data_IF_490878039216
#
_entry.id   IF_490878039216
#
_cell.length_a   1.000
_cell.length_b   1.000
_cell.length_c   1.000
_cell.angle_alpha   90.00
_cell.angle_beta   90.00
_cell.angle_gamma   90.00
#
_symmetry.space_group_name_H-M   'P 1'
#
loop_
_entity.id
_entity.type
_entity.pdbx_description
1 polymer ?
#
# COMPACT_ATOMS: atom_id res chain seq x y z
N UNK A 1 5.94 3.62 15.78
CA UNK A 1 6.47 3.76 17.32
C UNK A 1 7.53 2.05 17.60
N UNK A 2 6.73 1.21 17.41
CA UNK A 2 6.98 0.06 18.21
C UNK A 2 8.40 -0.63 17.37
N UNK A 3 8.39 -0.48 16.08
CA UNK A 3 9.79 -0.96 15.83
C UNK A 3 11.09 -0.11 15.35
N UNK A 4 11.16 1.45 16.29
CA UNK A 4 12.06 1.90 15.74
C UNK A 4 12.07 2.44 17.07
N UNK A 5 11.21 2.84 17.54
CA UNK A 5 11.82 3.05 19.67
C UNK A 5 12.67 2.59 20.33
N UNK A 6 12.37 1.29 19.79
CA UNK A 6 13.15 0.05 21.07
C UNK A 6 14.50 0.11 20.37
N UNK A 7 15.03 0.51 19.51
CA UNK A 7 16.67 0.62 18.71
C UNK A 7 17.49 1.77 18.49
N UNK A 8 16.38 2.68 19.41
CA UNK A 8 17.37 4.57 18.94
C UNK A 8 18.22 4.72 19.67
N UNK A 9 17.89 4.36 20.92
CA UNK A 9 19.48 4.01 22.22
C UNK A 9 20.58 3.34 21.98
N UNK A 10 20.43 2.47 20.71
CA UNK A 10 21.47 1.46 20.52
C UNK A 10 22.54 2.25 19.79
N UNK A 11 23.86 2.01 20.32
CA UNK A 11 25.07 2.68 19.88
C UNK A 11 25.61 1.78 18.61
N UNK A 12 24.78 0.87 17.91
CA UNK A 12 24.98 0.50 16.26
C UNK A 12 24.05 1.12 15.55
N UNK A 13 22.96 1.75 16.28
CA UNK A 13 21.97 2.51 14.99
C UNK A 13 21.63 3.90 15.40
N UNK A 14 21.90 4.59 14.20
CA UNK A 14 21.57 5.84 13.58
C UNK A 14 20.68 6.49 12.96
N UNK A 15 19.68 6.94 13.62
CA UNK A 15 18.44 7.87 12.54
C UNK A 15 19.02 9.01 11.95
N UNK A 16 18.67 8.92 10.79
CA UNK A 16 18.74 10.29 10.19
C UNK A 16 17.86 10.91 9.32
N UNK A 17 16.89 12.12 10.10
CA UNK A 17 15.88 12.64 9.34
C UNK A 17 16.40 14.15 8.93
N UNK A 18 15.13 14.30 8.30
CA UNK A 18 15.46 15.26 7.25
C UNK A 18 16.34 14.99 5.90
N UNK A 19 16.40 13.23 5.68
CA UNK A 19 17.24 13.14 4.95
C UNK A 19 16.84 12.27 3.71
N UNK A 20 16.54 12.61 2.32
CA UNK A 20 15.99 12.40 1.14
C UNK A 20 16.80 11.88 0.51
N UNK A 21 16.71 10.14 0.35
CA UNK A 21 17.52 9.40 -0.47
C UNK A 21 17.43 9.82 -1.86
N UNK A 22 18.03 10.49 -3.06
CA UNK A 22 17.80 10.80 -4.56
C UNK A 22 18.18 10.16 -5.15
N UNK A 23 19.28 9.29 -5.08
CA UNK A 23 20.17 8.53 -6.24
C UNK A 23 20.76 7.07 -5.26
N UNK A 24 20.62 5.94 -5.78
CA UNK A 24 21.28 4.69 -5.72
C UNK A 24 22.36 4.57 -6.57
N UNK A 25 23.90 4.53 -6.00
CA UNK A 25 25.21 4.62 -6.61
C UNK A 25 25.24 3.21 -6.96
N UNK A 26 25.92 2.44 -8.10
CA UNK A 26 26.54 1.48 -7.89
C UNK A 26 28.34 1.69 -8.49
N UNK A 27 28.78 0.26 -8.50
CA UNK A 27 30.19 -0.27 -8.63
C UNK A 27 30.11 0.26 -10.60
N UNK A 28 31.89 0.40 -10.83
CA UNK A 28 31.37 0.57 -12.60
C UNK A 28 31.18 -1.07 -13.03
N UNK A 29 31.28 -2.01 -12.76
CA UNK A 29 30.33 -3.22 -13.47
C UNK A 29 28.77 -3.27 -13.20
N UNK A 30 28.34 -2.25 -12.58
CA UNK A 30 26.83 -2.30 -11.86
C UNK A 30 26.25 -3.47 -11.33
N UNK A 31 27.48 -4.51 -10.25
CA UNK A 31 26.79 -5.72 -9.90
C UNK A 31 26.48 -5.32 -8.40
N UNK A 32 27.29 -4.09 -7.96
CA UNK A 32 26.83 -3.94 -6.48
C UNK A 32 26.74 -2.52 -6.37
N UNK A 33 25.56 -2.11 -5.06
CA UNK A 33 25.82 -0.93 -4.71
C UNK A 33 26.94 -0.19 -4.08
N UNK A 34 27.22 0.71 -4.14
CA UNK A 34 28.38 1.69 -3.39
C UNK A 34 27.80 2.39 -2.48
N UNK A 35 27.07 3.21 -2.61
CA UNK A 35 26.28 4.23 -1.83
C UNK A 35 24.64 4.62 -2.06
N UNK A 36 24.29 5.44 -1.93
CA UNK A 36 23.28 6.42 -1.57
C UNK A 36 23.43 7.84 -1.72
N UNK A 37 23.20 8.60 -2.70
CA UNK A 37 23.20 9.94 -2.24
C UNK A 37 21.65 10.50 -1.51
N UNK A 38 22.30 11.61 -0.43
CA UNK A 38 21.29 12.52 0.42
C UNK A 38 21.26 13.34 0.01
N UNK A 39 19.77 13.99 -0.33
CA UNK A 39 19.93 15.41 0.38
C UNK A 39 18.72 15.46 1.35
N UNK A 40 19.89 16.70 1.85
CA UNK A 40 19.25 17.27 3.48
C UNK A 40 18.70 18.71 3.49
N UNK A 41 17.43 18.84 4.00
CA UNK A 41 16.87 19.93 3.91
C UNK A 41 17.36 20.21 5.49
N UNK A 42 17.47 21.74 4.90
CA UNK A 42 17.39 22.71 6.65
C UNK A 42 16.11 23.46 6.64
N UNK A 43 15.14 23.00 7.78
CA UNK A 43 14.35 24.04 7.68
C UNK A 43 14.26 25.48 8.11
N UNK A 44 15.38 25.70 9.00
CA UNK A 44 15.50 26.82 9.42
C UNK A 44 16.24 28.11 8.30
N UNK A 45 16.82 27.79 7.30
CA UNK A 45 17.48 28.55 6.07
C UNK A 45 17.10 28.13 4.97
N UNK A 46 16.30 26.91 4.73
CA UNK A 46 16.02 26.50 3.52
C UNK A 46 17.39 25.99 2.67
N UNK A 47 18.66 25.70 3.15
CA UNK A 47 19.44 25.31 2.48
C UNK A 47 19.43 23.91 2.57
N UNK A 48 20.13 23.50 1.24
CA UNK A 48 19.83 21.92 1.05
C UNK A 48 21.20 21.92 0.46
N UNK A 49 21.66 20.59 1.39
CA UNK A 49 23.46 19.53 0.93
C UNK A 49 23.12 18.23 0.48
N UNK A 50 24.09 17.84 -0.12
CA UNK A 50 24.58 16.97 -0.61
C UNK A 50 25.28 16.00 0.02
N UNK A 51 25.04 14.70 0.37
CA UNK A 51 26.01 13.63 0.73
C UNK A 51 25.86 12.55 0.56
N UNK A 52 26.95 11.37 0.16
CA UNK A 52 27.13 10.30 0.21
C UNK A 52 27.13 9.46 1.35
N UNK A 53 26.38 8.29 1.44
CA UNK A 53 26.42 7.42 2.85
C UNK A 53 27.18 6.08 1.96
N UNK A 54 27.86 5.30 1.91
CA UNK A 54 28.01 4.30 1.94
C UNK A 54 27.75 3.25 2.55
N UNK A 55 27.94 1.68 2.45
CA UNK A 55 27.38 0.22 3.33
C UNK A 55 27.45 -1.08 2.55
N UNK A 56 27.70 -1.93 3.09
CA UNK A 56 28.12 -3.16 2.40
C UNK A 56 26.57 -3.68 1.97
N UNK A 57 25.47 -3.42 2.50
CA UNK A 57 23.98 -3.73 2.08
C UNK A 57 23.50 -2.35 2.23
N UNK A 58 22.48 -2.18 1.17
CA UNK A 58 21.35 -1.23 1.11
C UNK A 58 19.96 -2.15 1.07
N UNK A 59 19.20 -1.66 2.10
CA UNK A 59 17.84 -2.04 2.00
C UNK A 59 17.07 -0.97 1.78
N UNK A 60 15.86 -0.86 0.74
CA UNK A 60 14.78 -0.27 0.39
C UNK A 60 13.83 -0.47 0.86
N UNK A 61 13.13 0.68 1.98
CA UNK A 61 12.20 0.43 2.49
C UNK A 61 11.24 1.89 2.27
N UNK A 62 10.95 2.57 1.27
CA UNK A 62 10.24 3.81 0.81
C UNK A 62 9.09 3.85 0.56
N UNK A 63 7.91 2.42 0.21
CA UNK A 63 6.75 2.33 0.44
C UNK A 63 6.74 1.97 -0.91
N UNK A 64 5.78 1.38 -1.99
CA UNK A 64 5.80 1.00 -3.19
C UNK A 64 5.58 1.82 -4.29
N UNK A 65 5.74 3.23 -4.03
CA UNK A 65 5.55 4.07 -4.83
C UNK A 65 6.97 4.55 -4.89
N UNK A 66 7.62 4.72 -4.14
CA UNK A 66 8.54 5.66 -3.52
C UNK A 66 9.80 4.69 -3.70
N UNK A 67 9.58 3.36 -3.61
CA UNK A 67 10.83 2.39 -3.81
C UNK A 67 11.07 2.69 -4.97
N UNK A 68 10.04 1.91 -5.73
CA UNK A 68 10.07 1.60 -7.73
C UNK A 68 10.68 3.50 -8.03
N UNK A 69 10.05 4.28 -7.64
CA UNK A 69 10.61 6.08 -8.14
C UNK A 69 12.03 6.10 -7.96
N UNK A 70 12.72 5.63 -6.89
CA UNK A 70 13.92 6.07 -6.81
C UNK A 70 14.50 5.07 -7.36
N UNK A 71 14.74 3.67 -7.33
CA UNK A 71 15.06 2.97 -8.94
C UNK A 71 15.22 3.35 -10.07
N UNK A 72 13.72 3.64 -10.77
CA UNK A 72 13.82 4.44 -11.78
C UNK A 72 14.76 5.85 -11.59
N UNK A 73 14.43 6.24 -11.01
CA UNK A 73 15.53 7.83 -11.33
C UNK A 73 16.93 7.46 -11.14
N UNK A 74 17.91 6.19 -10.63
CA UNK A 74 18.49 5.66 -10.04
C UNK A 74 19.42 5.14 -11.47
N UNK A 75 19.47 6.23 -12.33
CA UNK A 75 20.44 5.86 -13.75
C UNK A 75 21.40 5.87 -14.12
N UNK A 76 22.30 4.88 -14.92
CA UNK A 76 23.62 5.13 -14.82
C UNK A 76 23.68 4.34 -16.38
N UNK A 77 24.97 4.54 -17.20
CA UNK A 77 24.95 4.06 -17.89
C UNK A 77 24.51 2.17 -18.04
N UNK A 78 25.38 1.84 -17.70
CA UNK A 78 24.87 0.75 -17.01
C UNK A 78 23.12 0.05 -17.20
N UNK A 79 22.61 1.08 -16.23
CA UNK A 79 21.17 1.19 -15.69
C UNK A 79 20.24 2.55 -16.81
N UNK A 80 20.54 2.63 -17.85
CA UNK A 80 19.73 3.47 -18.73
C UNK A 80 17.97 3.56 -18.29
N UNK A 81 17.47 2.64 -18.00
CA UNK A 81 16.10 3.00 -17.99
C UNK A 81 15.89 2.58 -16.50
N UNK A 82 16.64 2.95 -15.68
CA UNK A 82 16.73 2.47 -13.77
C UNK A 82 17.65 1.31 -13.32
N UNK A 83 17.68 1.61 -11.98
CA UNK A 83 18.83 0.33 -11.05
C UNK A 83 17.61 -0.69 -10.82
N UNK A 84 18.23 -1.92 -11.11
CA UNK A 84 17.50 -3.23 -10.74
C UNK A 84 16.91 -3.55 -11.95
N UNK A 85 16.45 -2.46 -13.15
CA UNK A 85 15.33 -2.58 -13.58
C UNK A 85 15.65 -3.03 -15.38
N UNK A 86 16.79 -4.12 -15.37
CA UNK A 86 17.04 -5.41 -16.69
C UNK A 86 16.01 -6.00 -17.28
N UNK A 87 15.17 -6.37 -16.27
CA UNK A 87 14.00 -6.77 -16.84
C UNK A 87 12.63 -6.18 -16.87
N UNK A 88 12.63 -4.70 -17.59
CA UNK A 88 11.76 -3.73 -17.17
C UNK A 88 10.68 -3.96 -16.14
N UNK A 89 10.66 -4.29 -15.24
CA UNK A 89 10.06 -4.94 -14.28
C UNK A 89 9.38 -3.82 -12.55
N UNK A 90 10.37 -3.07 -12.81
CA UNK A 90 10.70 -1.63 -11.76
C UNK A 90 9.27 -0.97 -12.00
N UNK A 91 8.38 -0.86 -10.69
CA UNK A 91 7.43 0.08 -11.07
C UNK A 91 6.07 -0.53 -11.71
N UNK A 92 6.49 -1.45 -12.23
CA UNK A 92 4.85 -2.78 -13.31
C UNK A 92 4.23 -3.43 -11.74
N UNK A 93 3.19 -3.75 -12.21
CA UNK A 93 1.99 -4.28 -11.51
C UNK A 93 1.74 -3.76 -10.06
N UNK A 94 1.67 -2.44 -10.04
CA UNK A 94 1.16 -1.67 -8.92
C UNK A 94 -0.15 -2.05 -8.73
N UNK A 95 -0.36 -2.15 -7.37
CA UNK A 95 -1.56 -3.01 -6.77
C UNK A 95 -1.89 -2.43 -5.52
N UNK A 96 -3.31 -1.92 -4.81
CA UNK A 96 -3.94 -1.43 -3.89
C UNK A 96 -5.29 -2.19 -3.00
N UNK A 97 -5.71 -2.87 -4.27
CA UNK A 97 -7.21 -3.13 -3.63
C UNK A 97 -8.64 -2.66 -4.26
N UNK A 98 -9.23 -2.87 -4.92
CA UNK A 98 -10.18 -2.32 -5.16
C UNK A 98 -11.10 -2.42 -3.41
N UNK A 99 -11.03 -1.14 -2.97
CA UNK A 99 -11.92 -0.55 -1.84
C UNK A 99 -13.34 0.82 -2.09
N UNK A 100 -14.22 -0.19 -1.15
CA UNK A 100 -15.49 1.22 -1.04
C UNK A 100 -15.91 1.01 0.41
N UNK A 101 -16.51 1.83 0.45
CA UNK A 101 -17.62 1.85 1.88
C UNK A 101 -18.73 1.67 1.37
N UNK A 102 -19.53 0.78 2.54
CA UNK A 102 -21.04 0.94 2.31
C UNK A 102 -21.47 1.08 3.77
N UNK A 103 -22.46 1.75 3.86
CA UNK A 103 -23.31 2.62 5.02
C UNK A 103 -24.94 1.62 5.21
N UNK A 104 -24.81 0.83 6.61
CA UNK A 104 -26.34 0.67 6.87
C UNK A 104 -26.94 1.52 7.65
N UNK A 105 -27.96 1.70 7.64
CA UNK A 105 -28.78 2.52 8.57
C UNK A 105 -29.26 1.89 9.87
N UNK A 106 -28.71 1.50 10.85
CA UNK A 106 -29.48 0.45 12.13
C UNK A 106 -30.62 1.34 12.94
N UNK A 107 -31.41 0.30 13.24
CA UNK A 107 -32.62 0.79 13.81
C UNK A 107 -32.31 1.32 15.41
N UNK A 108 -30.72 1.10 15.63
CA UNK A 108 -30.53 1.00 16.76
C UNK A 108 -28.95 2.24 16.99
N UNK A 109 -28.69 3.17 18.09
CA UNK A 109 -27.75 3.85 17.87
C UNK A 109 -26.27 3.07 17.68
N UNK A 110 -25.41 3.59 17.17
CA UNK A 110 -24.30 3.25 16.63
C UNK A 110 -23.16 4.10 17.52
N UNK A 111 -22.50 3.60 18.83
CA UNK A 111 -21.47 4.32 20.10
C UNK A 111 -20.12 3.68 19.83
N UNK A 112 -20.03 2.63 18.97
CA UNK A 112 -18.67 1.57 18.56
C UNK A 112 -17.66 2.99 18.44
N UNK A 113 -16.24 2.84 19.21
CA UNK A 113 -15.61 3.17 19.44
C UNK A 113 -14.05 3.06 18.75
N UNK A 114 -14.53 1.72 18.34
CA UNK A 114 -13.37 0.59 17.78
C UNK A 114 -13.81 0.35 16.33
N UNK A 115 -12.54 0.80 15.55
CA UNK A 115 -12.69 0.15 14.15
C UNK A 115 -12.33 -0.71 13.91
N UNK A 116 -12.74 -2.12 12.77
CA UNK A 116 -11.86 -2.99 12.66
C UNK A 116 -12.23 -4.05 13.45
N UNK A 117 -12.67 -4.14 14.35
CA UNK A 117 -12.97 -5.13 15.50
C UNK A 117 -12.95 -7.04 15.29
N UNK A 118 -13.04 -6.93 13.59
CA UNK A 118 -13.48 -8.16 13.23
C UNK A 118 -13.58 -8.51 11.68
N UNK A 119 -13.51 -9.19 11.19
CA UNK A 119 -13.33 -9.02 9.62
C UNK A 119 -13.88 -10.17 9.15
N UNK A 120 -15.22 -10.48 7.90
CA UNK A 120 -16.19 -11.33 7.38
C UNK A 120 -15.42 -11.38 6.17
N UNK A 121 -14.81 -12.78 6.33
CA UNK A 121 -13.98 -13.55 5.01
C UNK A 121 -14.75 -14.64 4.01
N UNK A 122 -16.09 -15.08 4.98
CA UNK A 122 -17.13 -15.63 4.37
C UNK A 122 -17.11 -16.22 2.56
N UNK A 123 -17.02 -14.95 2.21
CA UNK A 123 -17.10 -14.74 0.44
C UNK A 123 -14.83 -14.94 -0.15
N UNK A 124 -13.97 -14.59 0.99
CA UNK A 124 -13.08 -14.36 0.61
C UNK A 124 -12.53 -15.89 -0.65
N UNK A 125 -13.00 -16.89 -0.71
CA UNK A 125 -12.97 -17.99 -1.45
C UNK A 125 -13.69 -18.44 -2.66
N UNK A 126 -14.44 -17.41 -2.77
CA UNK A 126 -15.89 -17.40 -3.86
C UNK A 126 -16.68 -18.09 -2.74
N UNK A 127 -17.81 -18.68 -3.82
CA UNK A 127 -19.26 -19.08 -3.42
C UNK A 127 -19.24 -20.29 -4.64
N UNK A 128 -20.08 -21.35 -4.43
CA UNK A 128 -20.36 -22.54 -5.21
C UNK A 128 -20.69 -22.38 -6.99
N UNK A 129 -21.23 -21.01 -6.83
CA UNK A 129 -21.64 -20.33 -8.18
C UNK A 129 -20.82 -19.65 -8.82
N UNK A 130 -20.17 -19.30 -8.03
CA UNK A 130 -18.66 -18.47 -8.33
C UNK A 130 -17.62 -18.56 -7.62
N UNK A 131 -17.13 -19.63 -8.11
CA UNK A 131 -15.60 -20.10 -7.19
C UNK A 131 -14.07 -19.34 -7.21
N UNK A 132 -14.00 -17.89 -7.52
CA UNK A 132 -13.43 -16.34 -7.62
C UNK A 132 -13.47 -16.23 -6.05
N UNK A 133 -11.78 -15.91 -5.96
CA UNK A 133 -11.98 -14.62 -4.70
C UNK A 133 -12.93 -13.61 -4.96
N UNK A 134 -13.26 -12.91 -3.36
CA UNK A 134 -14.28 -11.79 -3.83
C UNK A 134 -13.72 -10.45 -2.90
N UNK A 135 -13.02 -10.99 -1.69
CA UNK A 135 -12.46 -10.37 -0.88
C UNK A 135 -13.23 -10.26 0.70
N UNK A 136 -12.67 -9.40 1.32
CA UNK A 136 -12.89 -9.41 3.14
C UNK A 136 -13.66 -7.91 3.29
N UNK A 137 -14.53 -8.22 4.26
CA UNK A 137 -15.60 -7.10 4.54
C UNK A 137 -15.14 -6.67 6.65
N UNK A 138 -15.00 -5.48 6.39
CA UNK A 138 -14.21 -5.17 7.93
C UNK A 138 -15.50 -4.05 8.31
N UNK A 139 -15.85 -3.83 9.85
CA UNK A 139 -16.50 -2.85 9.85
C UNK A 139 -15.50 -1.42 10.31
N UNK A 140 -16.30 -0.01 10.50
CA UNK A 140 -15.24 0.73 10.62
C UNK A 140 -15.80 1.65 11.54
N UNK A 141 -16.68 0.77 12.64
CA UNK A 141 -16.87 1.98 13.80
C UNK A 141 -18.39 2.59 13.50
N UNK A 142 -17.88 3.86 14.24
CA UNK A 142 -18.80 5.17 14.49
C UNK A 142 -18.07 5.94 13.16
N UNK A 143 -19.33 6.70 12.55
CA UNK A 143 -18.43 8.21 11.92
C UNK A 143 -18.46 9.20 13.02
N UNK A 144 -17.11 10.08 12.93
CA UNK A 144 -17.23 11.44 13.62
C UNK A 144 -17.94 12.48 12.68
N UNK A 145 -18.60 13.22 13.28
CA UNK A 145 -19.21 14.10 12.20
C UNK A 145 -18.93 15.09 11.54
N UNK A 146 -17.48 15.45 12.07
CA UNK A 146 -16.53 16.04 11.57
C UNK A 146 -16.56 15.89 9.97
N UNK A 147 -16.52 14.62 10.00
CA UNK A 147 -16.31 13.66 8.53
C UNK A 147 -17.20 14.17 7.97
N UNK A 148 -18.57 13.17 8.12
CA UNK A 148 -19.66 13.68 7.75
C UNK A 148 -19.58 14.72 7.20
N UNK A 149 -19.95 15.88 7.84
CA UNK A 149 -20.01 16.97 7.51
C UNK A 149 -19.33 17.29 5.99
N UNK A 150 -17.91 16.94 6.51
CA UNK A 150 -17.12 17.32 5.31
C UNK A 150 -17.25 17.03 3.91
N UNK A 151 -18.13 15.60 3.89
CA UNK A 151 -18.74 14.89 2.95
C UNK A 151 -19.84 15.11 2.50
N UNK A 152 -20.51 15.33 3.28
CA UNK A 152 -22.40 15.66 3.27
C UNK A 152 -22.43 16.62 1.78
N UNK A 153 -23.20 16.42 0.96
CA UNK A 153 -23.71 17.27 -0.38
C UNK A 153 -24.01 18.83 1.01
N UNK A 154 -23.81 19.92 0.11
CA UNK A 154 -23.82 21.10 0.47
C UNK A 154 -25.76 21.02 0.94
N UNK A 155 -25.87 22.22 2.02
CA UNK A 155 -27.20 22.55 2.54
C UNK A 155 -27.98 21.24 3.27
N UNK A 156 -26.94 20.17 3.78
CA UNK A 156 -27.55 19.04 4.44
C UNK A 156 -27.67 19.23 6.18
N UNK A 157 -29.32 19.07 6.35
CA UNK A 157 -29.48 19.56 7.56
C UNK A 157 -29.37 18.63 8.74
N UNK A 158 -28.51 19.62 9.63
CA UNK A 158 -27.94 19.63 10.47
C UNK A 158 -28.50 18.13 11.89
N UNK A 159 -29.81 17.85 12.02
CA UNK A 159 -30.43 16.61 12.18
C UNK A 159 -30.63 15.57 11.51
N UNK A 160 -30.21 15.58 10.07
CA UNK A 160 -29.64 14.49 9.24
C UNK A 160 -28.66 13.73 9.20
N UNK A 161 -27.40 15.09 9.71
CA UNK A 161 -26.59 14.63 9.76
C UNK A 161 -26.20 13.50 11.08
N UNK A 162 -27.08 14.33 12.28
CA UNK A 162 -27.04 13.95 13.69
C UNK A 162 -27.78 12.06 13.48
N UNK A 163 -28.84 11.75 12.74
CA UNK A 163 -29.26 10.73 12.35
C UNK A 163 -28.04 9.92 11.87
N UNK A 164 -27.54 10.51 10.33
CA UNK A 164 -26.74 9.41 10.18
C UNK A 164 -25.53 9.00 11.26
N UNK A 165 -25.45 9.96 11.76
CA UNK A 165 -24.06 9.40 12.81
C UNK A 165 -24.59 8.82 13.38
N UNK A 166 -25.71 8.70 14.10
CA UNK A 166 -25.48 8.21 15.44
C UNK A 166 -26.39 6.75 15.26
N UNK A 167 -26.60 6.37 14.04
CA UNK A 167 -27.39 5.38 13.63
C UNK A 167 -26.92 4.63 11.91
N UNK A 168 -25.63 5.08 11.68
CA UNK A 168 -24.96 4.57 10.70
C UNK A 168 -23.94 3.25 11.29
N UNK A 169 -24.16 2.42 10.46
CA UNK A 169 -22.90 1.32 10.68
C UNK A 169 -22.29 1.41 9.18
N UNK A 170 -21.17 1.90 9.42
CA UNK A 170 -20.38 1.54 8.13
C UNK A 170 -19.37 0.90 8.00
N UNK A 171 -19.06 -0.20 7.07
CA UNK A 171 -18.21 -1.32 6.06
C UNK A 171 -17.40 -1.09 5.44
N UNK A 172 -16.18 -1.37 5.27
CA UNK A 172 -15.30 -1.52 4.39
C UNK A 172 -15.15 -2.58 3.48
N UNK A 173 -15.26 -2.55 2.40
CA UNK A 173 -15.11 -3.80 1.57
C UNK A 173 -13.81 -3.99 0.86
N UNK A 174 -13.38 -4.65 0.85
CA UNK A 174 -12.04 -5.14 0.09
C UNK A 174 -12.01 -6.02 -1.27
N UNK A 175 -11.29 -6.18 -2.50
CA UNK A 175 -10.89 -6.98 -3.47
C UNK A 175 -9.82 -7.03 -3.76
N UNK A 176 -9.02 -8.09 -3.98
CA UNK A 176 -7.84 -7.80 -4.45
C UNK A 176 -7.64 -7.66 -5.77
N UNK A 177 -6.79 -6.73 -6.06
CA UNK A 177 -6.60 -5.99 -7.76
C UNK A 177 -5.53 -7.30 -7.87
N UNK A 178 -5.69 -7.91 -9.81
CA UNK A 178 -5.14 -9.05 -10.43
C UNK A 178 -3.78 -7.82 -10.93
N UNK A 179 -2.74 -8.84 -10.95
CA UNK A 179 -1.57 -7.83 -11.21
C UNK A 179 -1.13 -7.74 -12.61
N UNK A 180 -1.30 -6.48 -12.87
CA UNK A 180 -1.48 -6.04 -14.20
C UNK A 180 0.12 -5.27 -15.00
N UNK A 181 0.60 -5.54 -15.78
CA UNK A 181 2.25 -5.05 -15.83
C UNK A 181 1.93 -3.69 -16.97
N UNK A 182 0.66 -2.89 -17.01
CA UNK A 182 0.09 -1.47 -17.40
C UNK A 182 -0.01 -0.93 -16.27
N UNK A 183 -0.48 -1.32 -15.14
CA UNK A 183 -0.69 -0.79 -13.85
C UNK A 183 0.41 -0.10 -13.42
N UNK A 184 1.22 1.22 -13.22
CA UNK A 184 2.74 1.22 -13.30
C UNK A 184 3.27 2.32 -12.78
N UNK A 185 3.82 2.44 -11.77
CA UNK A 185 4.48 3.84 -11.58
C UNK A 185 5.74 4.09 -12.52
N UNK A 186 6.03 5.45 -13.06
CA UNK A 186 6.51 6.14 -13.67
C UNK A 186 7.27 7.04 -13.05
N UNK A 187 8.56 7.64 -13.88
CA UNK A 187 9.08 9.21 -13.52
C UNK A 187 8.87 9.53 -15.15
N UNK A 188 8.32 10.42 -14.77
CA UNK A 188 8.44 11.60 -15.98
C UNK A 188 8.59 12.85 -15.81
N UNK A 189 9.57 13.71 -16.25
CA UNK A 189 9.71 14.79 -16.41
C UNK A 189 10.17 15.25 -14.36
N UNK A 190 11.37 14.37 -14.11
CA UNK A 190 11.24 13.86 -12.66
C UNK A 190 10.77 13.87 -11.64
N UNK A 191 9.43 14.15 -12.02
CA UNK A 191 7.79 13.46 -11.32
C UNK A 191 7.80 12.28 -11.52
N UNK A 192 7.22 11.86 -10.81
CA UNK A 192 6.05 10.35 -10.37
C UNK A 192 4.84 10.89 -10.72
N UNK A 193 4.45 9.59 -11.50
CA UNK A 193 3.45 9.26 -12.28
C UNK A 193 2.84 7.72 -12.21
N UNK A 194 1.89 8.02 -11.70
CA UNK A 194 0.50 6.62 -11.63
C UNK A 194 0.18 6.13 -12.39
N UNK A 195 0.44 5.01 -13.22
CA UNK A 195 -0.92 4.45 -14.13
C UNK A 195 -1.85 3.67 -13.63
N UNK A 196 -2.83 3.64 -13.66
CA UNK A 196 -3.55 2.79 -12.54
C UNK A 196 -4.55 2.17 -13.29
N UNK A 197 -5.32 1.23 -14.02
CA UNK A 197 -6.23 0.89 -14.76
C UNK A 197 -7.44 -0.43 -13.61
N UNK A 198 -8.63 0.08 -12.72
CA UNK A 198 -9.11 -0.70 -11.77
C UNK A 198 -9.44 -2.25 -12.66
N UNK A 199 -8.88 -3.35 -12.48
CA UNK A 199 -9.29 -4.69 -12.32
C UNK A 199 -10.14 -5.29 -11.69
N UNK A 200 -10.08 -6.50 -11.91
CA UNK A 200 -11.05 -7.51 -11.04
C UNK A 200 -12.56 -7.33 -10.72
N UNK A 201 -13.71 -5.69 -10.85
CA UNK A 201 -14.59 -5.77 -11.01
C UNK A 201 -15.77 -6.68 -10.71
N UNK A 202 -16.04 -7.74 -11.08
CA UNK A 202 -16.80 -8.59 -11.18
C UNK A 202 -16.50 -8.98 -10.22
N UNK A 203 -15.61 -9.38 -9.06
CA UNK A 203 -15.61 -10.02 -7.72
C UNK A 203 -16.19 -8.56 -6.88
N UNK A 204 -15.50 -7.89 -7.60
CA UNK A 204 -16.11 -6.62 -6.41
C UNK A 204 -17.41 -6.11 -6.39
N UNK A 205 -17.61 -5.91 -7.51
CA UNK A 205 -19.25 -6.13 -7.61
C UNK A 205 -20.22 -6.87 -6.77
N UNK A 206 -20.00 -7.91 -7.24
CA UNK A 206 -20.59 -9.21 -6.68
C UNK A 206 -20.41 -9.13 -5.05
N UNK A 207 -19.14 -9.22 -4.64
CA UNK A 207 -18.63 -8.81 -3.05
C UNK A 207 -19.71 -7.60 -2.31
N UNK A 208 -20.00 -6.77 -3.30
CA UNK A 208 -21.13 -5.41 -2.94
C UNK A 208 -22.54 -5.91 -2.57
N UNK A 209 -23.14 -7.02 -3.94
CA UNK A 209 -24.37 -7.49 -4.14
C UNK A 209 -24.36 -7.93 -2.54
N UNK A 210 -23.61 -9.26 -2.45
CA UNK A 210 -23.83 -10.18 -1.54
C UNK A 210 -23.73 -9.77 0.05
N UNK A 211 -23.14 -8.59 0.26
CA UNK A 211 -23.37 -7.94 1.40
C UNK A 211 -24.78 -6.77 1.52
N UNK A 212 -24.76 -6.52 0.88
CA UNK A 212 -26.31 -5.85 0.84
C UNK A 212 -27.12 -6.46 1.19
N UNK A 213 -27.24 -7.82 0.07
CA UNK A 213 -28.37 -9.07 1.25
C UNK A 213 -28.56 -9.24 2.09
N UNK A 214 -26.62 -9.66 2.78
CA UNK A 214 -26.53 -9.73 3.80
C UNK A 214 -27.08 -9.25 5.28
N UNK A 215 -27.13 -7.91 4.80
CA UNK A 215 -27.41 -6.94 5.94
C UNK A 215 -28.45 -6.53 5.91
N UNK A 216 -29.50 -6.71 4.59
CA UNK A 216 -31.09 -6.68 4.64
C UNK A 216 -31.60 -8.00 5.26
N UNK A 217 -30.96 -8.97 5.15
CA UNK A 217 -31.43 -9.97 5.61
C UNK A 217 -31.43 -10.71 7.16
N UNK A 218 -30.13 -9.73 7.75
CA UNK A 218 -30.26 -9.19 9.39
C UNK A 218 -31.27 -8.43 9.92
N UNK A 219 -32.22 -8.03 8.94
CA UNK A 219 -33.16 -6.99 9.87
C UNK A 219 -32.59 -6.13 11.05
N UNK A 220 -31.77 -5.76 10.47
CA UNK A 220 -30.57 -4.60 11.54
C UNK A 220 -30.80 -3.39 10.68
N UNK A 221 -30.83 -3.52 9.72
CA UNK A 221 -30.77 -2.44 8.98
C UNK A 221 -31.88 -1.90 8.03
N UNK A 222 -32.21 -0.61 8.12
CA UNK A 222 -33.54 -0.05 7.36
C UNK A 222 -33.14 0.68 6.21
N UNK A 223 -31.82 1.13 5.78
CA UNK A 223 -31.46 0.77 4.51
C UNK A 223 -30.01 0.69 4.84
N UNK A 224 -29.51 -0.02 2.78
CA UNK A 224 -27.85 -0.02 3.06
C UNK A 224 -27.71 1.11 1.80
N UNK A 225 -26.23 1.41 1.82
CA UNK A 225 -26.15 2.49 0.31
C UNK A 225 -24.49 2.09 0.43
N UNK A 226 -24.37 2.70 -0.83
CA UNK A 226 -22.93 2.99 -1.22
C UNK A 226 -22.35 3.65 -0.83
N UNK A 227 -21.58 4.16 0.12
CA UNK A 227 -20.69 5.80 0.56
C UNK A 227 -20.77 6.87 -0.41
N UNK A 228 -20.48 6.34 -1.48
CA UNK A 228 -20.24 7.28 -2.72
C UNK A 228 -21.37 7.77 -3.35
N UNK A 229 -22.49 6.94 -3.32
CA UNK A 229 -24.06 7.50 -3.51
C UNK A 229 -24.41 8.56 -3.06
N UNK A 230 -24.48 8.49 -1.34
CA UNK A 230 -24.98 9.67 -0.50
C UNK A 230 -23.83 11.19 -0.69
N UNK A 231 -22.40 11.07 -0.19
CA UNK A 231 -21.39 11.41 -0.58
C UNK A 231 -20.59 12.04 -1.51
N UNK A 232 -21.28 11.21 -3.03
CA UNK A 232 -20.47 11.17 -4.14
C UNK A 232 -19.26 11.58 -4.55
N UNK A 233 -18.47 10.70 -3.49
CA UNK A 233 -16.93 10.62 -3.06
C UNK A 233 -16.59 9.03 -2.97
N UNK A 234 -16.18 9.14 -4.64
CA UNK A 234 -15.46 7.02 -4.52
C UNK A 234 -13.92 6.98 -3.42
N UNK A 235 -13.67 5.88 -2.75
CA UNK A 235 -13.13 5.52 -2.39
C UNK A 235 -11.70 5.27 -3.15
N UNK A 236 -11.07 6.76 -3.90
CA UNK A 236 -10.00 6.61 -4.87
C UNK A 236 -8.69 6.35 -4.27
N UNK A 237 -7.54 6.05 -5.28
CA UNK A 237 -6.01 5.64 -4.57
C UNK A 237 -5.78 6.19 -3.60
N UNK A 238 -6.40 7.49 -3.27
CA UNK A 238 -5.50 8.50 -2.72
C UNK A 238 -5.94 8.14 -1.12
N UNK A 239 -6.64 7.61 -0.95
CA UNK A 239 -7.58 6.74 0.56
C UNK A 239 -7.45 5.60 0.67
N UNK A 240 -6.47 4.92 -0.20
CA UNK A 240 -5.92 4.03 0.44
C UNK A 240 -4.63 3.54 0.63
N UNK A 241 -4.29 3.28 1.47
CA UNK A 241 -2.72 3.37 1.77
C UNK A 241 -2.20 1.81 1.59
N UNK A 242 -2.74 1.04 0.76
CA UNK A 242 -2.63 -0.83 0.48
C UNK A 242 -1.80 -1.09 -0.43
N UNK A 243 -1.00 0.43 -0.87
CA UNK A 243 0.03 0.10 -2.00
C UNK A 243 1.36 -0.72 -2.17
N UNK A 244 1.28 -1.66 -3.30
CA UNK A 244 2.40 -2.72 -3.54
C UNK A 244 2.71 -3.40 -5.09
N UNK A 245 3.54 -4.19 -5.02
CA UNK A 245 3.52 -4.92 -6.08
C UNK A 245 4.78 -4.52 -7.13
N UNK A 246 5.22 -3.22 -6.53
CA UNK A 246 6.23 -2.65 -8.04
C UNK A 246 7.27 -3.04 -8.40
N UNK A 247 7.80 -3.81 -7.19
CA UNK A 247 9.33 -4.82 -7.60
C UNK A 247 8.88 -5.72 -6.40
N UNK A 248 8.32 -6.99 -7.39
CA UNK A 248 7.80 -7.98 -6.90
C UNK A 248 8.81 -9.11 -7.13
N UNK A 249 8.83 -9.79 -5.71
CA UNK A 249 9.84 -10.57 -6.17
C UNK A 249 9.07 -11.99 -6.74
N UNK A 250 10.26 -13.01 -7.39
CA UNK A 250 10.03 -14.21 -8.00
C UNK A 250 11.45 -14.93 -7.76
N UNK A 251 11.16 -16.39 -8.55
CA UNK A 251 12.57 -17.21 -8.96
C UNK A 251 13.00 -16.74 -10.23
N UNK A 252 11.83 -16.31 -11.68
CA UNK A 252 12.69 -15.69 -12.74
C UNK A 252 12.83 -14.16 -12.55
N UNK A 253 14.18 -14.15 -13.15
CA UNK A 253 14.41 -12.60 -13.29
C UNK A 253 14.12 -11.75 -14.51
N UNK A 254 13.16 -12.25 -15.32
CA UNK A 254 12.45 -11.67 -16.17
C UNK A 254 11.09 -11.54 -15.93
N UNK A 255 10.38 -11.45 -14.84
CA UNK A 255 9.51 -11.43 -14.53
C UNK A 255 9.12 -10.65 -13.02
N UNK A 256 10.23 -10.81 -12.57
CA UNK A 256 10.27 -10.04 -10.91
C UNK A 256 12.05 -9.02 -10.90
N UNK A 257 11.57 -8.42 -10.23
CA UNK A 257 12.97 -7.57 -9.28
C UNK A 257 13.97 -7.73 -8.22
N UNK A 258 12.90 -8.70 -7.68
CA UNK A 258 13.59 -9.58 -6.56
C UNK A 258 13.53 -11.33 -6.53
N UNK A 259 14.47 -11.72 -6.11
CA UNK A 259 14.78 -13.08 -5.35
C UNK A 259 14.02 -13.31 -4.71
N UNK A 260 13.37 -14.78 -3.72
CA UNK A 260 12.75 -15.01 -3.20
C UNK A 260 13.14 -13.97 -1.62
N UNK A 261 14.42 -13.63 -1.49
CA UNK A 261 15.03 -12.90 -0.44
C UNK A 261 14.65 -11.89 -0.38
N UNK A 262 14.11 -11.21 -1.49
CA UNK A 262 13.90 -9.31 -1.80
C UNK A 262 15.21 -9.04 -1.74
N UNK A 263 16.22 -9.73 -2.45
CA UNK A 263 17.36 -9.06 -2.89
C UNK A 263 17.23 -8.79 -4.46
N UNK A 264 17.45 -7.90 -5.03
CA UNK A 264 17.50 -7.42 -6.70
C UNK A 264 17.80 -8.26 -7.60
N UNK A 265 17.89 -9.12 -8.35
CA UNK A 265 18.10 -9.81 -9.07
C UNK A 265 19.87 -9.27 -10.19
N UNK A 266 19.93 -7.93 -10.60
CA UNK A 266 20.67 -7.62 -11.23
C UNK A 266 22.09 -7.32 -10.24
N UNK A 267 21.65 -6.96 -8.37
CA UNK A 267 22.46 -6.52 -7.46
C UNK A 267 22.84 -7.70 -6.52
N UNK A 268 24.07 -7.17 -6.28
CA UNK A 268 24.14 -8.68 -4.72
C UNK A 268 24.21 -7.97 -3.49
N UNK A 269 23.44 -6.63 -3.32
CA UNK A 269 23.97 -5.94 -1.88
C UNK A 269 22.66 -4.87 -2.20
N UNK A 270 21.46 -5.04 -2.87
CA UNK A 270 20.46 -3.99 -2.83
C UNK A 270 19.14 -4.97 -2.62
N UNK A 271 18.67 -4.95 -1.25
CA UNK A 271 17.28 -5.41 -0.67
C UNK A 271 16.43 -4.14 -1.26
N UNK A 272 14.77 -4.53 -1.59
CA UNK A 272 13.26 -4.30 -1.45
C UNK A 272 12.68 -4.65 -0.34
N UNK A 273 11.92 -4.64 0.70
CA UNK A 273 11.62 -5.19 2.19
C UNK A 273 10.09 -4.43 2.27
N UNK A 274 10.10 -3.49 1.41
CA UNK A 274 8.24 -2.80 2.03
C UNK A 274 7.55 -3.51 0.95
N UNK A 275 6.25 -2.81 0.97
CA UNK A 275 4.75 -3.59 -0.25
C UNK A 275 5.19 -3.49 -1.24
N UNK A 276 6.58 -3.19 -1.99
CA UNK A 276 6.53 -3.42 -3.10
C UNK A 276 7.22 -4.69 -3.92
N UNK A 277 7.39 -5.95 -3.02
CA UNK A 277 7.52 -6.88 -3.01
C UNK A 277 6.42 -7.99 -3.83
N UNK A 278 5.35 -7.89 -3.01
CA UNK A 278 3.92 -8.45 -3.42
C UNK A 278 3.75 -8.88 -4.85
N UNK A 279 4.14 -10.42 -5.11
CA UNK A 279 4.00 -10.57 -6.83
C UNK A 279 2.28 -10.91 -6.91
N UNK A 280 1.28 -10.40 -6.07
CA UNK A 280 -0.15 -10.66 -5.98
C UNK A 280 -0.55 -9.95 -4.63
N UNK A 281 -1.78 -9.40 -4.91
CA UNK A 281 -2.69 -8.21 -3.80
C UNK A 281 -3.76 -9.11 -3.22
N UNK A 282 -3.14 -9.60 -1.67
CA UNK A 282 -4.40 -10.02 -0.89
C UNK A 282 -5.51 -9.28 -0.37
N UNK A 283 -6.97 -9.22 -0.81
CA UNK A 283 -7.72 -8.42 0.05
C UNK A 283 -7.93 -8.40 1.22
N UNK A 284 -6.63 -8.30 2.24
CA UNK A 284 -7.06 -8.04 3.06
C UNK A 284 -5.60 -6.84 3.60
N UNK A 285 -5.43 -6.15 5.14
CA UNK A 285 -4.77 -5.23 5.57
C UNK A 285 -3.19 -5.64 4.36
N UNK A 286 -2.24 -5.03 4.39
CA UNK A 286 -1.02 -5.52 4.02
C UNK A 286 -0.06 -5.57 4.98
N UNK A 287 0.34 -4.71 5.82
CA UNK A 287 1.02 -4.45 7.03
C UNK A 287 1.43 -5.63 7.65
N UNK A 288 1.34 -6.30 8.01
CA UNK A 288 1.43 -7.50 9.43
C UNK A 288 2.77 -8.51 8.21
N UNK A 289 2.00 -8.39 6.87
CA UNK A 289 2.89 -9.76 5.90
C UNK A 289 3.89 -8.92 5.51
N UNK A 290 4.08 -7.57 5.53
CA UNK A 290 5.32 -6.55 5.29
C UNK A 290 6.08 -6.88 6.55
N UNK A 291 5.74 -6.83 7.29
CA UNK A 291 6.35 -6.66 8.42
C UNK A 291 7.17 -8.00 8.88
N UNK A 292 6.18 -8.96 8.43
CA UNK A 292 7.22 -10.35 8.81
C UNK A 292 7.58 -10.97 7.57
N UNK A 293 7.69 -10.39 6.19
CA UNK A 293 8.65 -10.71 5.33
C UNK A 293 9.84 -9.96 5.47
N UNK A 294 9.85 -8.51 6.33
CA UNK A 294 10.85 -8.01 6.41
C UNK A 294 11.67 -8.68 7.59
N UNK A 295 11.25 -9.25 8.42
CA UNK A 295 11.93 -10.03 9.70
C UNK A 295 12.41 -11.08 9.04
N UNK A 296 11.93 -12.09 8.00
CA UNK A 296 12.55 -13.45 7.54
C UNK A 296 13.57 -12.75 6.45
N UNK A 297 13.53 -11.31 6.10
CA UNK A 297 14.73 -10.90 4.96
C UNK A 297 15.86 -10.68 5.89
N UNK A 298 15.79 -9.75 6.96
CA UNK A 298 16.67 -9.69 7.89
C UNK A 298 16.82 -10.81 8.88
N UNK A 299 16.63 -12.29 9.30
CA UNK A 299 17.47 -13.31 9.39
C UNK A 299 18.00 -13.72 8.46
N UNK A 300 17.77 -13.47 6.89
CA UNK A 300 18.52 -14.14 5.88
C UNK A 300 19.91 -13.08 5.76
N UNK A 301 19.67 -12.05 6.03
CA UNK A 301 20.78 -10.93 6.18
C UNK A 301 21.60 -11.24 7.28
N UNK A 302 21.06 -11.49 8.48
CA UNK A 302 22.13 -11.91 9.21
C UNK A 302 23.11 -13.31 9.07
N UNK A 303 22.19 -14.73 8.50
CA UNK A 303 22.90 -15.85 7.56
C UNK A 303 23.70 -15.38 6.61
N UNK A 304 23.61 -14.69 5.82
CA UNK A 304 24.58 -13.83 5.05
C UNK A 304 26.15 -13.33 5.38
N UNK A 305 25.90 -12.41 6.43
CA UNK A 305 27.07 -11.84 6.86
C UNK A 305 28.02 -12.68 8.08
N UNK A 306 27.77 -13.52 8.18
CA UNK A 306 28.90 -14.39 8.63
C UNK A 306 29.61 -14.95 8.30
#
# INVERSE_FOLDING_TARGET
>A
MNCVRPVMDRSNVTLRTGAKVTNVLTNATGTSVTGVEVEFSDPANCQTSVATFTGDIVVIACGAINSAALLLKSVSDRYPNGLANSSDMVGRHFMFHNSDAMVALSTHENDDKYMKTFGINDFYFGEPDYPYPMGSIQPVGSFKKEMMKSDAPPLTPGFALKIAKDHAVPWWLMTEDLPDPNNRVRVVDGGIRLEYIPNNQTSFNRLKTRWIDVLKRSGHANAVFAWHAYFKKDVNIEGVGHQNGTCRFGEDPKQSVLDLNCRAHDLDNLYVVDGSFFPSCGAVNPSLTIIANAIRVADHLIDRMK
#
